data_IF_116347042642
#
_entry.id   IF_116347042642
#
_cell.length_a   1.000
_cell.length_b   1.000
_cell.length_c   1.000
_cell.angle_alpha   90.00
_cell.angle_beta   90.00
_cell.angle_gamma   90.00
#
_symmetry.space_group_name_H-M   'P 1'
#
loop_
_entity.id
_entity.type
_entity.pdbx_description
1 polymer ?
#
# COMPACT_ATOMS: atom_id res chain seq x y z
N UNK A 1 -9.26 -6.93 16.18
CA UNK A 1 -9.07 -6.54 14.27
C UNK A 1 -7.70 -6.32 13.64
N UNK A 2 -7.20 -7.56 12.70
CA UNK A 2 -6.17 -6.92 12.12
C UNK A 2 -5.60 -6.30 10.51
N UNK A 3 -5.00 -5.90 10.80
CA UNK A 3 -4.51 -4.43 9.79
C UNK A 3 -3.81 -4.69 8.50
N UNK A 4 -4.16 -4.48 7.48
CA UNK A 4 -3.18 -4.65 6.35
C UNK A 4 -3.09 -2.72 6.17
N UNK A 5 -1.52 -3.04 6.07
CA UNK A 5 -1.06 -1.25 5.63
C UNK A 5 -0.45 -1.57 4.04
N UNK A 6 -0.76 -0.51 3.34
CA UNK A 6 -0.51 -0.44 1.81
C UNK A 6 0.10 1.25 1.84
N UNK A 7 1.50 0.94 1.63
CA UNK A 7 2.27 2.23 1.39
C UNK A 7 2.66 2.32 -0.28
N UNK A 8 2.12 3.81 -0.51
CA UNK A 8 2.87 4.59 -2.36
C UNK A 8 3.93 5.27 -2.31
N UNK A 9 4.65 5.07 -3.23
CA UNK A 9 5.49 6.67 -3.51
C UNK A 9 4.73 7.44 -3.76
N UNK A 10 5.25 8.20 -2.78
CA UNK A 10 4.52 9.62 -2.76
C UNK A 10 5.22 10.34 -3.41
N UNK A 11 4.76 11.60 -4.73
CA UNK A 11 5.05 12.46 -4.98
C UNK A 11 6.35 13.82 -4.75
N UNK A 12 6.68 12.79 -2.96
CA UNK A 12 7.48 14.19 -2.39
C UNK A 12 9.17 13.77 -2.71
N UNK A 13 9.70 14.51 -4.01
CA UNK A 13 11.37 14.99 -3.80
C UNK A 13 12.21 14.35 -2.58
N UNK A 14 11.72 15.01 -1.17
CA UNK A 14 12.52 14.85 -0.10
C UNK A 14 12.66 13.41 0.27
N UNK A 15 11.48 12.48 0.22
CA UNK A 15 11.71 10.77 0.46
C UNK A 15 12.77 10.13 -1.23
N UNK A 16 12.72 10.75 -2.16
CA UNK A 16 13.68 10.05 -2.98
C UNK A 16 14.69 10.50 -3.83
N UNK A 17 15.45 9.11 -4.05
CA UNK A 17 17.28 10.07 -4.46
C UNK A 17 16.83 10.90 -5.71
N UNK A 18 16.90 12.24 -5.92
CA UNK A 18 16.89 12.77 -7.27
C UNK A 18 17.70 13.00 -8.69
N UNK A 19 18.68 12.67 -7.68
CA UNK A 19 20.12 13.19 -8.27
C UNK A 19 20.48 12.78 -9.86
N UNK A 20 19.73 12.63 -10.68
CA UNK A 20 20.17 12.11 -11.71
C UNK A 20 19.27 11.11 -12.36
N UNK A 21 18.28 10.96 -11.51
CA UNK A 21 17.00 10.01 -11.50
C UNK A 21 16.19 10.46 -12.13
N UNK A 22 15.30 9.63 -13.45
CA UNK A 22 14.04 9.68 -14.30
C UNK A 22 12.82 9.28 -13.08
N UNK A 23 12.11 10.06 -12.88
CA UNK A 23 11.04 9.76 -12.03
C UNK A 23 9.52 10.26 -13.18
N UNK A 24 8.89 8.90 -13.09
CA UNK A 24 7.57 9.09 -13.73
C UNK A 24 6.50 8.75 -12.59
N UNK A 25 5.75 9.52 -12.56
CA UNK A 25 4.22 9.46 -11.88
C UNK A 25 3.45 8.76 -12.55
N UNK A 26 2.40 7.82 -12.63
CA UNK A 26 1.13 7.40 -13.65
C UNK A 26 -0.29 7.58 -12.81
N UNK A 27 -0.55 7.56 -13.56
CA UNK A 27 -2.51 7.98 -12.82
C UNK A 27 -2.91 7.24 -12.28
N UNK A 28 -2.15 5.88 -12.38
CA UNK A 28 -2.82 4.42 -11.61
C UNK A 28 -2.32 4.68 -10.41
N UNK A 29 -0.94 5.23 -9.82
CA UNK A 29 -0.97 5.60 -8.89
C UNK A 29 0.72 4.82 -8.89
N UNK A 30 1.06 3.70 -9.61
CA UNK A 30 2.39 3.52 -9.90
C UNK A 30 3.77 4.49 -9.88
N UNK A 31 5.07 4.19 -9.76
CA UNK A 31 6.00 4.91 -10.17
C UNK A 31 7.05 4.69 -10.79
N UNK A 32 7.76 4.65 -11.56
CA UNK A 32 8.96 4.41 -12.18
C UNK A 32 9.84 5.39 -12.20
N UNK A 33 11.08 4.62 -11.54
CA UNK A 33 12.32 5.33 -11.05
C UNK A 33 13.58 4.46 -12.15
N UNK A 34 14.55 5.44 -12.61
CA UNK A 34 15.63 4.51 -12.89
C UNK A 34 16.37 5.80 -12.82
N UNK A 35 17.65 4.85 -12.20
CA UNK A 35 19.24 5.92 -12.77
C UNK A 35 20.32 4.71 -12.17
N UNK A 36 20.83 4.56 -13.25
CA UNK A 36 22.35 3.73 -13.11
C UNK A 36 22.91 3.86 -12.87
N UNK A 37 23.30 5.38 -12.59
CA UNK A 37 24.67 6.57 -11.42
C UNK A 37 24.63 6.15 -10.10
N UNK A 38 23.19 5.63 -10.07
CA UNK A 38 23.27 5.70 -8.11
C UNK A 38 23.72 4.48 -7.75
N UNK A 39 25.02 5.16 -6.51
CA UNK A 39 25.49 4.50 -6.11
C UNK A 39 24.54 3.00 -5.35
N UNK A 40 25.62 1.82 -5.34
CA UNK A 40 24.68 0.82 -4.47
C UNK A 40 24.78 1.23 -2.78
N UNK A 41 24.10 0.39 -2.51
CA UNK A 41 23.46 0.98 -1.38
C UNK A 41 22.82 2.14 -0.58
N UNK A 42 22.74 3.01 -1.91
CA UNK A 42 21.61 4.13 -1.76
C UNK A 42 20.71 4.00 -1.52
N UNK A 43 19.46 4.56 -0.57
CA UNK A 43 17.98 4.58 -0.88
C UNK A 43 17.90 5.46 -2.30
N UNK A 44 16.18 4.72 -3.05
CA UNK A 44 16.04 5.06 -4.40
C UNK A 44 14.51 6.28 -3.55
N UNK A 45 13.86 5.55 -2.34
CA UNK A 45 12.86 5.84 -1.84
C UNK A 45 12.84 5.40 -0.42
N UNK A 46 12.06 6.05 0.32
CA UNK A 46 11.76 5.75 1.82
C UNK A 46 10.67 6.20 2.24
N UNK A 47 9.80 5.66 3.10
CA UNK A 47 9.23 5.90 3.99
C UNK A 47 9.32 6.51 5.28
N UNK A 48 8.86 7.77 6.07
CA UNK A 48 9.28 7.71 7.42
C UNK A 48 8.01 8.50 7.86
N UNK A 49 7.84 8.65 9.29
CA UNK A 49 7.43 9.92 10.26
C UNK A 49 7.64 10.91 10.06
N UNK A 50 7.76 12.35 9.70
CA UNK A 50 8.51 13.18 9.73
C UNK A 50 8.17 13.81 10.53
N UNK A 51 8.94 14.22 11.92
CA UNK A 51 8.67 14.75 13.05
C UNK A 51 7.89 16.17 13.40
N UNK A 52 7.56 16.51 13.70
CA UNK A 52 6.36 17.69 13.76
C UNK A 52 7.89 18.82 14.29
N UNK A 53 7.69 19.78 13.12
CA UNK A 53 8.73 21.09 13.02
C UNK A 53 7.90 21.81 13.14
N UNK A 54 8.11 23.27 14.22
CA UNK A 54 7.47 24.22 13.99
C UNK A 54 6.90 24.97 12.63
N UNK A 55 7.56 24.46 11.55
CA UNK A 55 7.08 25.09 10.40
C UNK A 55 6.33 24.00 9.43
N UNK A 56 6.25 22.68 9.93
CA UNK A 56 5.60 21.22 8.75
C UNK A 56 4.39 20.70 9.64
N UNK A 57 3.47 20.47 9.52
CA UNK A 57 2.65 19.88 9.81
C UNK A 57 3.24 18.00 10.04
N UNK A 58 2.78 17.35 10.85
CA UNK A 58 3.24 16.03 10.51
C UNK A 58 2.41 15.45 9.43
N UNK A 59 3.49 14.66 9.11
CA UNK A 59 3.48 13.63 7.60
C UNK A 59 3.63 12.21 8.25
N UNK A 60 2.48 11.44 8.54
CA UNK A 60 2.47 10.03 8.60
C UNK A 60 2.60 9.34 7.58
N UNK A 61 3.78 8.88 7.45
CA UNK A 61 3.78 7.78 6.19
C UNK A 61 3.54 6.35 6.49
N UNK A 62 3.87 6.30 7.63
CA UNK A 62 4.02 4.85 7.86
C UNK A 62 3.40 4.50 9.49
N UNK A 63 2.10 3.35 9.38
CA UNK A 63 1.64 3.12 10.36
C UNK A 63 2.91 2.45 11.87
N UNK A 64 2.50 3.26 13.39
CA UNK A 64 3.19 2.79 14.79
C UNK A 64 3.32 1.65 14.91
N UNK A 65 4.40 0.78 14.81
CA UNK A 65 4.52 -0.52 15.31
C UNK A 65 4.86 -1.00 16.92
N UNK A 66 4.08 -1.77 17.01
CA UNK A 66 4.10 -2.06 18.49
C UNK A 66 6.03 -2.94 18.56
N UNK A 67 6.09 -2.34 19.89
CA UNK A 67 7.56 -2.84 19.93
C UNK A 67 7.28 -4.55 20.46
N UNK A 68 8.58 -4.68 20.14
CA UNK A 68 8.85 -6.53 20.36
C UNK A 68 8.13 -7.35 19.45
N UNK A 69 6.60 -6.63 18.41
CA UNK A 69 6.38 -7.34 17.96
C UNK A 69 7.08 -7.47 16.41
N UNK A 70 6.85 -8.89 15.61
CA UNK A 70 7.22 -8.90 14.22
C UNK A 70 6.35 -8.91 13.12
N UNK A 71 6.59 -8.14 12.04
CA UNK A 71 5.84 -7.54 11.42
C UNK A 71 6.90 -8.37 9.90
N UNK A 72 5.42 -8.52 8.77
CA UNK A 72 6.14 -9.05 7.98
C UNK A 72 5.79 -7.86 6.57
N UNK A 73 6.83 -7.60 5.56
CA UNK A 73 6.61 -6.66 3.78
C UNK A 73 6.79 -7.72 2.86
N UNK A 74 5.67 -7.09 2.11
CA UNK A 74 5.64 -7.49 0.68
C UNK A 74 5.61 -6.29 -0.34
N UNK A 75 6.88 -6.69 -1.21
CA UNK A 75 7.08 -4.88 -2.19
C UNK A 75 6.98 -5.47 -3.58
N UNK A 76 5.24 -4.90 -4.27
CA UNK A 76 5.03 -5.88 -5.10
C UNK A 76 5.60 -4.23 -6.31
N UNK A 77 6.86 -4.98 -7.32
CA UNK A 77 7.31 -4.24 -7.88
C UNK A 77 7.92 -4.50 -9.08
N UNK A 78 7.95 -4.25 -10.41
CA UNK A 78 9.10 -4.87 -11.36
C UNK A 78 10.33 -4.22 -11.41
N UNK A 79 11.45 -5.01 -11.05
CA UNK A 79 12.43 -4.50 -10.47
C UNK A 79 13.80 -4.96 -12.12
N UNK A 80 14.57 -3.88 -12.47
CA UNK A 80 15.83 -4.84 -13.41
C UNK A 80 16.83 -3.89 -13.06
N UNK A 81 18.27 -4.49 -13.21
CA UNK A 81 17.91 -6.08 -13.21
C UNK A 81 17.26 -6.87 -11.98
N UNK A 82 16.72 -8.05 -11.88
CA UNK A 82 16.31 -9.00 -11.28
C UNK A 82 16.85 -8.90 -9.81
N UNK A 83 16.65 -9.00 -8.73
CA UNK A 83 16.84 -8.54 -7.57
C UNK A 83 18.19 -7.59 -7.27
N UNK A 84 18.20 -6.60 -7.99
CA UNK A 84 18.83 -5.36 -8.06
C UNK A 84 18.21 -4.51 -7.01
N UNK A 85 17.45 -4.65 -6.63
CA UNK A 85 16.90 -4.02 -5.49
C UNK A 85 16.62 -4.82 -4.36
N UNK A 86 16.58 -3.85 -3.12
CA UNK A 86 16.26 -4.55 -1.79
C UNK A 86 15.78 -3.88 -0.59
N UNK A 87 15.15 -4.32 0.77
CA UNK A 87 14.40 -3.03 1.57
C UNK A 87 15.58 -3.16 3.06
N UNK A 88 15.45 -1.76 3.24
CA UNK A 88 16.19 -1.55 4.67
C UNK A 88 14.89 -1.10 5.60
N UNK A 89 15.02 -1.57 6.84
CA UNK A 89 14.58 -0.79 8.03
C UNK A 89 15.47 -0.41 8.64
N UNK A 90 15.27 1.10 9.05
CA UNK A 90 16.42 1.52 9.98
C UNK A 90 14.96 1.66 11.21
N UNK A 91 15.73 1.45 12.60
CA UNK A 91 14.71 1.63 13.87
C UNK A 91 15.72 2.73 14.44
N UNK A 92 14.88 3.59 14.97
CA UNK A 92 15.45 5.28 15.53
C UNK A 92 14.75 4.94 17.10
N UNK A 93 15.64 5.58 18.02
CA UNK A 93 14.90 6.28 19.06
C UNK A 93 14.15 7.20 19.62
N UNK A 94 13.90 8.03 20.84
CA UNK A 94 13.11 9.28 20.59
C UNK A 94 13.44 10.64 20.50
N UNK A 95 14.85 10.54 19.93
CA UNK A 95 15.99 11.16 19.84
C UNK A 95 16.15 11.58 18.33
N UNK A 96 15.61 10.45 17.11
CA UNK A 96 16.13 9.88 16.12
C UNK A 96 17.14 9.34 15.57
N UNK A 97 18.07 9.29 16.73
CA UNK A 97 19.21 8.31 16.39
C UNK A 97 18.79 6.75 15.72
N UNK A 98 19.51 6.38 14.94
CA UNK A 98 19.59 5.12 14.52
C UNK A 98 19.91 4.05 15.18
N UNK A 99 19.28 3.13 16.16
CA UNK A 99 19.91 2.10 17.09
C UNK A 99 20.03 1.11 16.66
N UNK A 100 19.20 0.50 15.00
CA UNK A 100 19.86 -0.50 14.57
C UNK A 100 18.69 -0.30 13.40
N UNK A 101 19.60 -1.50 12.78
CA UNK A 101 19.12 -1.88 11.13
C UNK A 101 18.96 -2.99 10.94
N UNK A 102 18.02 -3.27 10.22
CA UNK A 102 17.61 -4.41 9.19
C UNK A 102 17.81 -4.56 7.82
N UNK A 103 18.51 -5.03 7.44
CA UNK A 103 18.72 -5.41 5.64
C UNK A 103 18.14 -6.68 5.48
N UNK A 104 16.84 -6.41 4.60
CA UNK A 104 15.99 -7.39 3.58
C UNK A 104 17.17 -8.18 2.47
N UNK A 105 16.96 -8.97 2.60
CA UNK A 105 17.69 -9.95 1.14
C UNK A 105 16.73 -9.85 0.16
N UNK A 106 14.92 -9.86 -0.18
CA UNK A 106 14.52 -9.18 -1.07
C UNK A 106 13.36 -8.72 -0.64
N UNK A 107 12.79 -8.09 -1.68
CA UNK A 107 11.44 -7.50 -1.57
C UNK A 107 10.37 -7.81 -1.11
N UNK A 108 10.43 -9.24 -0.38
CA UNK A 108 9.66 -9.73 0.32
C UNK A 108 10.57 -9.98 1.74
N UNK A 109 10.10 -10.25 3.00
CA UNK A 109 10.94 -10.15 4.61
C UNK A 109 9.81 -10.12 5.85
N UNK A 110 10.67 -9.77 6.62
CA UNK A 110 10.34 -10.12 8.11
C UNK A 110 11.29 -9.40 9.26
N UNK A 111 10.75 -8.50 9.74
CA UNK A 111 11.44 -7.48 10.94
C UNK A 111 11.15 -7.72 11.97
N UNK A 112 11.71 -7.48 13.07
CA UNK A 112 10.38 -7.48 14.88
C UNK A 112 11.30 -6.05 14.93
N UNK A 113 9.97 -4.87 15.34
CA UNK A 113 10.14 -3.72 16.31
C UNK A 113 10.92 -4.03 17.37
N UNK A 114 12.41 -3.36 17.74
CA UNK A 114 13.07 -3.45 18.63
C UNK A 114 12.78 -2.40 19.48
N UNK A 115 12.77 -3.20 21.06
CA UNK A 115 12.13 -2.66 22.32
C UNK A 115 12.61 -1.29 22.36
N UNK A 116 13.45 -0.79 22.26
CA UNK A 116 14.19 0.43 22.21
C UNK A 116 13.89 1.68 21.01
N UNK A 117 13.04 0.99 20.14
CA UNK A 117 12.37 1.92 19.06
C UNK A 117 11.64 2.69 18.93
N UNK A 118 11.02 3.71 18.50
CA UNK A 118 9.61 4.23 18.18
C UNK A 118 9.26 4.60 17.95
N UNK A 119 10.73 5.04 16.40
CA UNK A 119 10.23 5.22 15.41
C UNK A 119 10.73 4.54 14.03
N UNK A 120 10.72 3.94 12.75
CA UNK A 120 11.36 3.48 11.63
C UNK A 120 11.10 3.94 10.46
N UNK A 121 12.27 3.54 9.71
CA UNK A 121 12.15 3.82 8.04
C UNK A 121 12.07 2.80 7.47
N UNK A 122 11.20 2.74 6.22
CA UNK A 122 11.71 1.23 5.35
C UNK A 122 12.00 1.74 4.13
N UNK A 123 13.08 1.69 3.67
CA UNK A 123 14.30 2.12 2.45
C UNK A 123 14.06 1.29 1.04
N UNK A 124 13.81 1.61 0.31
CA UNK A 124 14.13 0.63 -1.22
C UNK A 124 15.25 1.00 -1.66
N UNK A 125 16.34 0.09 -1.11
CA UNK A 125 17.66 0.37 -1.57
C UNK A 125 17.88 -0.29 -2.66
N UNK A 126 18.88 0.47 -3.20
CA UNK A 126 19.82 0.29 -5.11
C UNK A 126 20.93 -0.62 -4.68
N UNK A 127 20.59 -1.86 -4.92
CA UNK A 127 21.75 -3.19 -5.10
C UNK A 127 22.19 -3.51 -6.16
N UNK A 128 22.29 -2.22 -7.26
CA UNK A 128 22.99 -1.95 -8.91
C UNK A 128 21.53 -2.21 -9.49
N UNK A 129 20.74 -1.65 -9.51
CA UNK A 129 19.61 -1.69 -9.98
C UNK A 129 19.93 -0.46 -11.38
N UNK A 130 18.92 -0.86 -12.63
CA UNK A 130 18.83 0.31 -13.70
C UNK A 130 17.67 1.11 -13.46
N UNK A 131 16.37 0.41 -13.12
CA UNK A 131 14.78 0.47 -13.08
C UNK A 131 14.12 -0.23 -12.30
N UNK A 132 13.42 0.47 -11.24
CA UNK A 132 12.17 0.15 -10.99
C UNK A 132 10.98 0.08 -11.08
N UNK A 133 9.68 -0.37 -12.03
CA UNK A 133 8.31 0.12 -11.31
C UNK A 133 7.66 -0.27 -10.22
N UNK A 134 7.39 0.56 -9.36
CA UNK A 134 7.17 0.17 -7.75
C UNK A 134 5.71 0.57 -8.14
N UNK A 135 4.87 -0.36 -7.99
CA UNK A 135 3.10 -0.54 -7.54
C UNK A 135 3.02 -0.57 -6.00
N UNK A 136 3.07 -0.82 -4.81
CA UNK A 136 2.82 -0.72 -3.62
C UNK A 136 3.80 -1.87 -2.89
N UNK A 137 3.77 -1.35 -1.38
CA UNK A 137 4.53 -1.93 -0.13
C UNK A 137 3.32 -2.28 0.65
N UNK A 138 3.24 -3.49 0.75
CA UNK A 138 2.46 -3.73 2.23
C UNK A 138 3.18 -4.31 3.20
N UNK A 139 2.34 -3.89 4.83
CA UNK A 139 2.84 -4.36 5.79
C UNK A 139 1.79 -4.97 7.00
N UNK A 140 2.07 -5.33 7.56
CA UNK A 140 1.16 -6.18 8.81
C UNK A 140 2.16 -7.08 9.67
N UNK A 141 1.27 -7.02 10.96
CA UNK A 141 2.07 -8.41 11.42
C UNK A 141 2.55 -9.22 10.59
N UNK A 142 3.64 -10.30 11.18
CA UNK A 142 3.93 -11.47 10.26
C UNK A 142 2.65 -12.36 10.03
N UNK A 143 1.73 -13.02 11.39
CA UNK A 143 1.08 -13.74 11.15
C UNK A 143 -0.17 -13.40 10.30
N UNK A 144 -0.55 -12.16 10.11
CA UNK A 144 -1.71 -11.73 9.46
C UNK A 144 -0.72 -11.99 7.75
N UNK A 145 -0.19 -11.62 7.30
CA UNK A 145 0.77 -11.30 6.28
C UNK A 145 0.94 -12.77 5.92
N UNK A 146 1.06 -13.66 6.69
CA UNK A 146 1.48 -15.43 6.49
C UNK A 146 -0.52 -15.60 6.22
N UNK A 147 -1.46 -15.51 6.87
CA UNK A 147 -2.56 -15.73 6.72
C UNK A 147 -3.72 -15.36 5.06
N UNK A 148 -3.11 -14.27 4.51
CA UNK A 148 -3.33 -13.52 3.97
C UNK A 148 -2.84 -13.85 2.12
N UNK A 149 -3.38 -13.81 1.53
CA UNK A 149 -3.13 -14.29 -0.38
C UNK A 149 -3.41 -12.04 -0.75
N UNK A 150 -2.36 -11.60 -1.19
CA UNK A 150 -2.97 -9.95 -1.78
C UNK A 150 -2.94 -10.35 -2.95
N UNK A 151 -4.00 -9.88 -3.68
CA UNK A 151 -4.05 -9.67 -5.27
C UNK A 151 -4.72 -7.94 -6.06
N UNK A 152 -3.73 -7.45 -6.16
CA UNK A 152 -3.96 -5.81 -6.37
C UNK A 152 -4.44 -5.54 -8.17
N UNK A 153 -5.45 -4.75 -8.46
CA UNK A 153 -5.46 -4.50 -10.04
C UNK A 153 -5.09 -3.01 -9.93
N UNK A 154 -4.30 -2.58 -10.27
CA UNK A 154 -3.76 -1.21 -9.69
C UNK A 154 -4.46 -0.61 -11.19
N UNK A 155 -5.00 -0.59 -11.89
CA UNK A 155 -5.80 0.05 -13.00
C UNK A 155 -7.03 0.35 -12.29
N UNK A 156 -7.55 -0.68 -12.10
CA UNK A 156 -9.13 -0.40 -11.59
C UNK A 156 -9.20 -0.10 -10.15
N UNK A 157 -7.87 0.53 -9.79
CA UNK A 157 -7.86 0.50 -8.07
C UNK A 157 -8.35 -0.17 -7.15
N UNK A 158 -8.39 -1.82 -7.44
CA UNK A 158 -9.31 -2.66 -6.61
C UNK A 158 -7.61 -3.75 -5.90
N UNK A 159 -7.98 -3.77 -4.83
CA UNK A 159 -7.31 -4.61 -3.79
C UNK A 159 -8.32 -5.37 -3.28
N UNK A 160 -7.69 -6.83 -3.61
CA UNK A 160 -8.69 -7.99 -3.15
C UNK A 160 -7.48 -9.03 -2.03
N UNK A 161 -8.34 -9.26 -0.80
CA UNK A 161 -7.38 -9.77 0.31
C UNK A 161 -8.42 -11.22 0.00
N UNK A 162 -7.52 -12.33 0.01
CA UNK A 162 -8.08 -13.51 0.42
C UNK A 162 -7.81 -13.87 1.80
N UNK A 163 -8.18 -14.83 2.58
CA UNK A 163 -7.91 -15.52 3.64
C UNK A 163 -8.52 -16.64 3.81
N UNK A 164 -8.02 -17.86 4.03
CA UNK A 164 -8.14 -19.36 3.90
C UNK A 164 -8.90 -20.04 5.10
N UNK A 165 -8.54 -18.67 6.06
CA UNK A 165 -8.53 -19.28 7.86
C UNK A 165 -10.11 -18.70 8.14
N UNK A 166 -10.74 -17.72 7.37
CA UNK A 166 -11.46 -16.98 7.64
C UNK A 166 -13.13 -17.53 7.29
N UNK A 167 -13.88 -17.14 7.23
CA UNK A 167 -15.44 -17.68 6.98
C UNK A 167 -15.94 -17.56 5.36
N UNK A 168 -16.37 -18.15 4.95
CA UNK A 168 -16.22 -18.14 3.64
C UNK A 168 -17.33 -17.21 3.03
N UNK A 169 -17.22 -16.42 2.68
CA UNK A 169 -18.02 -14.99 2.13
C UNK A 169 -17.25 -13.89 1.52
N UNK A 170 -17.67 -13.27 1.07
CA UNK A 170 -17.29 -11.86 -0.11
C UNK A 170 -17.85 -10.50 0.80
N UNK A 171 -16.81 -9.81 1.04
CA UNK A 171 -17.02 -8.17 1.80
C UNK A 171 -16.54 -7.12 0.46
N UNK A 172 -17.40 -6.40 0.66
CA UNK A 172 -16.79 -4.74 -0.70
C UNK A 172 -16.76 -3.85 0.43
N UNK A 173 -15.97 -3.04 0.41
CA UNK A 173 -15.63 -2.04 1.21
C UNK A 173 -15.16 -0.39 0.30
N UNK A 174 -15.65 -0.07 0.16
CA UNK A 174 -15.46 1.35 -1.03
C UNK A 174 -14.61 2.32 0.23
N UNK A 175 -13.08 2.76 -0.36
CA UNK A 175 -12.76 3.79 0.71
C UNK A 175 -12.51 4.83 -0.40
N UNK A 176 -11.65 6.27 0.68
CA UNK A 176 -11.37 7.48 0.07
C UNK A 176 -9.76 6.94 0.09
N UNK A 177 -9.11 6.62 -1.64
CA UNK A 177 -7.55 6.23 -1.42
C UNK A 177 -7.16 7.66 -0.81
N UNK A 178 -6.01 7.02 -0.04
CA UNK A 178 -5.57 8.16 1.18
C UNK A 178 -3.81 7.65 0.31
N UNK A 179 -3.07 8.40 0.62
CA UNK A 179 -1.72 9.08 0.08
C UNK A 179 -0.89 9.60 1.04
N UNK A 180 0.29 8.97 1.56
CA UNK A 180 0.88 8.08 1.16
C UNK A 180 0.92 6.81 1.71
N UNK A 181 -0.05 6.61 2.50
CA UNK A 181 -0.40 5.28 2.82
C UNK A 181 -1.96 5.27 3.09
N UNK A 182 -2.71 3.62 3.25
CA UNK A 182 -3.95 3.20 3.47
C UNK A 182 -3.57 2.19 4.38
N UNK A 183 -4.49 2.02 5.47
CA UNK A 183 -5.00 0.97 6.23
C UNK A 183 -6.52 0.63 6.02
N UNK A 184 -5.97 -1.07 5.89
CA UNK A 184 -7.33 -2.27 5.71
C UNK A 184 -7.33 -2.85 6.46
N UNK A 185 -8.31 -2.49 7.14
CA UNK A 185 -9.31 -3.56 8.24
C UNK A 185 -10.32 -4.73 7.92
N UNK A 186 -9.14 -5.58 8.17
CA UNK A 186 -9.71 -6.96 7.84
C UNK A 186 -10.52 -7.90 8.73
N UNK A 187 -11.55 -8.23 8.13
CA UNK A 187 -12.99 -8.99 8.72
C UNK A 187 -12.46 -10.14 8.65
N UNK A 188 -13.79 -10.91 9.14
CA UNK A 188 -13.92 -12.45 9.00
C UNK A 188 -14.65 -12.79 8.23
N UNK A 189 -14.58 -12.07 7.14
CA UNK A 189 -14.73 -12.73 5.28
C UNK A 189 -13.74 -13.59 4.76
N UNK A 190 -13.44 -14.68 4.48
CA UNK A 190 -12.27 -14.96 3.18
C UNK A 190 -12.01 -14.33 2.44
N UNK A 191 -13.24 -13.77 1.89
CA UNK A 191 -12.53 -12.51 0.43
C UNK A 191 -13.03 -11.19 0.61
N UNK A 192 -12.35 -10.17 0.72
CA UNK A 192 -12.47 -8.88 1.17
C UNK A 192 -11.66 -8.31 0.02
N UNK A 193 -12.17 -7.28 -0.67
CA UNK A 193 -12.61 -6.66 -1.79
C UNK A 193 -12.48 -5.33 -1.41
N UNK A 194 -11.47 -4.38 -1.63
CA UNK A 194 -11.45 -2.91 -1.41
C UNK A 194 -11.27 -1.94 -2.52
N UNK A 195 -12.09 -1.23 -3.02
CA UNK A 195 -12.25 0.08 -4.22
C UNK A 195 -11.89 0.62 -3.74
N UNK A 196 -10.90 1.71 -4.16
CA UNK A 196 -9.86 2.74 -3.89
C UNK A 196 -10.44 3.39 -4.68
N UNK A 197 -11.27 4.80 -4.09
CA UNK A 197 -11.87 6.18 -4.91
C UNK A 197 -10.62 7.15 -4.45
N UNK A 198 -10.28 7.60 -5.55
CA UNK A 198 -9.19 8.87 -5.79
C UNK A 198 -10.10 10.45 -4.85
N UNK A 199 -9.42 10.75 -3.55
CA UNK A 199 -9.91 11.94 -3.21
C UNK A 199 -10.46 13.08 -3.77
N UNK A 200 -9.57 13.47 -4.84
CA UNK A 200 -10.22 14.33 -5.99
C UNK A 200 -11.48 13.76 -6.78
N UNK A 201 -11.87 12.52 -6.77
CA UNK A 201 -13.17 12.34 -7.42
C UNK A 201 -13.78 11.98 -6.65
N UNK A 202 -14.21 11.76 -5.26
CA UNK A 202 -15.07 11.65 -4.24
C UNK A 202 -16.53 12.45 -4.47
N UNK A 203 -16.30 13.06 -4.99
CA UNK A 203 -17.99 14.23 -5.57
C UNK A 203 -17.97 14.45 -6.91
N UNK A 204 -17.58 13.32 -7.59
CA UNK A 204 -18.08 13.12 -8.87
C UNK A 204 -18.36 12.00 -9.28
N UNK A 205 -19.93 12.05 -9.60
CA UNK A 205 -20.73 10.87 -9.68
C UNK A 205 -20.56 10.18 -10.87
N UNK A 206 -20.05 10.81 -12.31
CA UNK A 206 -19.68 10.44 -13.17
C UNK A 206 -18.30 9.26 -13.12
N UNK A 207 -17.23 10.07 -12.67
CA UNK A 207 -16.38 9.32 -12.19
C UNK A 207 -15.88 8.08 -11.21
N UNK A 208 -16.73 8.43 -10.09
CA UNK A 208 -16.72 7.40 -9.30
C UNK A 208 -17.81 6.06 -10.12
N UNK A 209 -18.70 6.37 -10.94
CA UNK A 209 -19.25 4.97 -11.92
C UNK A 209 -18.51 4.87 -12.46
N UNK A 210 -17.78 5.37 -13.35
CA UNK A 210 -16.82 5.00 -14.57
C UNK A 210 -16.08 3.70 -13.53
N UNK A 211 -15.42 4.33 -13.02
CA UNK A 211 -14.38 3.47 -11.92
C UNK A 211 -14.87 2.35 -11.22
N UNK A 212 -16.71 2.38 -10.51
CA UNK A 212 -17.12 1.11 -10.32
C UNK A 212 -17.40 0.42 -11.63
N UNK A 213 -17.71 0.69 -12.28
CA UNK A 213 -17.70 -0.19 -14.31
C UNK A 213 -16.83 -0.70 -14.31
N UNK A 214 -15.99 -0.10 -13.97
CA UNK A 214 -14.40 -1.16 -14.57
C UNK A 214 -14.13 -1.98 -13.68
N UNK A 215 -14.42 -1.34 -12.27
CA UNK A 215 -13.81 -2.77 -11.55
C UNK A 215 -15.26 -3.71 -11.25
N UNK A 216 -15.94 -3.51 -11.61
CA UNK A 216 -17.21 -4.71 -11.63
C UNK A 216 -16.87 -5.56 -12.61
N UNK A 217 -16.23 -4.90 -14.05
CA UNK A 217 -16.12 -5.80 -15.17
C UNK A 217 -14.48 -6.78 -14.91
N UNK A 218 -13.72 -6.15 -14.56
CA UNK A 218 -12.59 -6.97 -14.17
C UNK A 218 -12.97 -8.15 -12.67
N UNK A 219 -14.01 -7.83 -11.95
CA UNK A 219 -13.84 -9.13 -11.23
C UNK A 219 -15.00 -10.00 -12.40
N UNK A 220 -15.62 -9.65 -12.89
CA UNK A 220 -17.14 -10.61 -13.48
C UNK A 220 -16.02 -11.21 -14.55
N UNK A 221 -14.56 -10.78 -15.00
CA UNK A 221 -13.58 -11.77 -16.44
C UNK A 221 -13.16 -12.45 -15.44
N UNK A 222 -12.66 -12.67 -13.74
CA UNK A 222 -12.33 -13.58 -13.12
C UNK A 222 -12.83 -15.11 -12.66
N UNK A 223 -14.52 -15.16 -13.08
CA UNK A 223 -15.06 -16.30 -12.80
C UNK A 223 -15.47 -16.11 -11.27
N UNK A 224 -15.05 -15.17 -10.22
CA UNK A 224 -15.66 -14.90 -8.90
C UNK A 224 -17.44 -14.47 -8.94
N UNK A 225 -17.93 -14.38 -9.75
CA UNK A 225 -18.73 -13.61 -9.19
C UNK A 225 -20.49 -14.03 -9.01
N UNK A 226 -20.56 -14.97 -8.74
CA UNK A 226 -22.25 -15.53 -8.93
C UNK A 226 -22.64 -15.20 -7.81
N UNK A 227 -21.80 -14.43 -6.37
CA UNK A 227 -22.52 -14.34 -5.08
C UNK A 227 -22.78 -12.77 -4.98
N UNK A 228 -24.14 -12.18 -4.18
CA UNK A 228 -24.12 -11.33 -3.61
C UNK A 228 -22.95 -10.81 -2.18
N UNK A 229 -22.26 -9.21 -2.85
CA UNK A 229 -21.51 -8.47 -1.64
C UNK A 229 -22.21 -8.58 -0.43
N UNK A 230 -21.49 -9.08 0.66
CA UNK A 230 -21.55 -8.05 1.63
C UNK A 230 -20.97 -6.30 1.84
N UNK A 231 -21.86 -6.14 1.81
CA UNK A 231 -21.37 -4.05 1.87
C UNK A 231 -21.14 -3.71 3.26
N UNK A 232 -20.19 -3.28 3.21
CA UNK A 232 -19.09 -3.16 4.56
C UNK A 232 -19.84 -1.03 4.77
N UNK A 233 -19.87 -0.85 5.99
CA UNK A 233 -19.91 0.74 5.69
C UNK A 233 -18.64 1.20 5.50
N UNK A 234 -18.62 2.34 4.49
CA UNK A 234 -17.35 3.15 4.48
C UNK A 234 -17.11 4.19 5.88
N UNK A 235 -16.04 4.79 5.60
CA UNK A 235 -15.82 6.17 6.62
C UNK A 235 -16.92 7.10 5.96
N UNK A 236 -17.31 8.12 6.94
CA UNK A 236 -18.36 9.23 6.30
C UNK A 236 -17.81 10.02 5.14
N UNK A 237 -16.87 9.83 4.25
CA UNK A 237 -16.28 10.56 3.38
C UNK A 237 -16.75 9.70 2.23
N UNK A 238 -16.64 8.60 2.18
CA UNK A 238 -16.99 7.55 0.74
C UNK A 238 -18.60 7.07 1.47
N UNK A 239 -19.16 7.43 1.83
CA UNK A 239 -20.87 7.48 1.81
C UNK A 239 -21.49 7.22 0.13
N UNK A 240 -21.12 8.29 -0.52
CA UNK A 240 -22.07 8.61 -1.88
C UNK A 240 -21.42 7.86 -3.08
N UNK A 241 -19.83 7.70 -2.84
CA UNK A 241 -19.56 6.56 -3.78
C UNK A 241 -20.04 5.11 -3.63
N UNK A 242 -20.00 4.84 -2.42
CA UNK A 242 -20.42 3.23 -2.02
C UNK A 242 -22.01 3.20 -2.68
N UNK A 243 -22.87 4.15 -2.46
CA UNK A 243 -23.98 3.89 -2.79
C UNK A 243 -23.98 4.05 -4.16
N UNK A 244 -22.87 4.79 -5.20
CA UNK A 244 -23.13 4.93 -6.65
C UNK A 244 -22.50 3.33 -7.16
N UNK A 245 -21.15 2.72 -6.26
CA UNK A 245 -20.56 1.34 -6.79
C UNK A 245 -21.67 0.06 -5.99
N UNK A 246 -22.41 0.61 -5.62
CA UNK A 246 -23.59 -0.74 -4.75
C UNK A 246 -24.55 -0.34 -6.07
N UNK A 247 -25.20 0.56 -6.64
CA UNK A 247 -25.69 0.59 -7.79
C UNK A 247 -25.65 -0.08 -8.93
N UNK A 248 -24.04 0.44 -9.28
CA UNK A 248 -23.36 -0.39 -10.51
C UNK A 248 -23.23 -1.97 -10.17
N UNK A 249 -23.00 -2.37 -9.15
CA UNK A 249 -22.40 -3.80 -8.99
C UNK A 249 -24.01 -4.65 -8.90
N UNK A 250 -24.93 -4.22 -8.58
CA UNK A 250 -26.43 -4.79 -8.75
C UNK A 250 -27.38 -4.58 -9.95
N UNK A 251 -27.00 -3.59 -10.56
CA UNK A 251 -27.11 -3.57 -11.64
C UNK A 251 -28.34 -2.65 -11.95
N UNK A 252 -28.72 -1.82 -10.98
CA UNK A 252 -29.15 -0.36 -11.60
C UNK A 252 -28.27 0.35 -12.28
N UNK A 253 -29.05 0.87 -13.20
CA UNK A 253 -29.25 2.18 -14.23
C UNK A 253 -29.07 3.29 -13.32
#
# INVERSE_FOLDING_TARGET
MANLTMLHWERTPSASYTYGSKIEYHQDGSVSFANTLQAPGTAMHYWENLPMKADRKPHVQIPLLKRGQKYAYHVEAAVVPERSVTVNIRFMDDGDHIIAQHYGQHLDGEFTMPEGANNYRLELLNINNEKIHFFSCYLAPTAVMQSIKITESVTNRLLHVHDDTKSAGKEMVVLRQRVPNETFELSEMADQYYLRIPAERLNDEEEIRSIAEQAYKALRDRQSFDESFNWRMPAHEAVLARRICQNVFQGEK
#
